data_IF_595258144403
#
_entry.id   IF_595258144403
#
_cell.length_a   1.000
_cell.length_b   1.000
_cell.length_c   1.000
_cell.angle_alpha   90.00
_cell.angle_beta   90.00
_cell.angle_gamma   90.00
#
_symmetry.space_group_name_H-M   'P 1'
#
loop_
_entity.id
_entity.type
_entity.pdbx_description
1 polymer ?
#
# COMPACT_ATOMS: atom_id res chain seq x y z
N UNK A 1 6.81 -9.07 -10.46
CA UNK A 1 7.36 -7.71 -9.94
C UNK A 1 6.89 -6.78 -10.92
N UNK A 2 5.85 -5.98 -10.82
CA UNK A 2 5.17 -5.21 -11.42
C UNK A 2 5.49 -4.01 -10.69
N UNK A 3 6.44 -2.59 -11.34
CA UNK A 3 6.83 -1.85 -10.54
C UNK A 3 6.71 -2.20 -9.66
N UNK A 4 8.11 -0.73 -8.90
CA UNK A 4 8.51 -0.10 -7.40
C UNK A 4 7.51 0.38 -6.82
N UNK A 5 7.19 -0.11 -5.40
CA UNK A 5 6.85 0.92 -4.58
C UNK A 5 6.23 2.06 -4.72
N UNK A 6 4.88 2.60 -4.50
CA UNK A 6 4.57 4.27 -4.61
C UNK A 6 4.01 4.21 -3.26
N UNK A 7 4.29 5.05 -2.82
CA UNK A 7 3.56 6.17 -1.91
C UNK A 7 2.52 7.05 -2.44
N UNK A 8 1.58 6.68 -1.24
CA UNK A 8 0.01 7.68 -1.57
C UNK A 8 -0.26 8.41 -0.27
N UNK A 9 -0.44 9.56 -0.76
CA UNK A 9 -1.03 10.61 0.62
C UNK A 9 -2.44 10.37 0.84
N UNK A 10 -3.04 10.22 2.21
CA UNK A 10 -4.25 10.22 3.11
C UNK A 10 -4.64 11.45 3.76
N UNK A 11 -4.84 12.49 3.12
CA UNK A 11 -4.85 13.61 3.94
C UNK A 11 -5.97 13.74 5.33
N UNK A 12 -6.92 12.97 5.26
CA UNK A 12 -8.13 13.17 6.54
C UNK A 12 -8.77 11.33 6.81
N UNK A 13 -9.20 11.51 7.90
CA UNK A 13 -9.59 10.23 8.66
C UNK A 13 -10.73 9.42 7.80
N UNK A 14 -11.46 10.70 6.89
CA UNK A 14 -12.75 9.93 5.79
C UNK A 14 -11.75 9.55 4.60
N UNK A 15 -10.79 9.89 4.39
CA UNK A 15 -9.87 9.36 3.11
C UNK A 15 -9.48 7.80 3.43
N UNK A 16 -9.34 7.94 4.76
CA UNK A 16 -8.32 6.57 5.10
C UNK A 16 -9.52 5.51 5.44
N UNK A 17 -10.55 5.75 6.03
CA UNK A 17 -11.74 4.75 5.73
C UNK A 17 -12.35 4.62 4.38
N UNK A 18 -12.30 5.00 3.75
CA UNK A 18 -12.59 5.05 2.35
C UNK A 18 -11.74 4.01 1.74
N UNK A 19 -10.33 4.80 1.78
CA UNK A 19 -9.05 3.30 0.86
C UNK A 19 -9.25 2.09 2.10
N UNK A 20 -9.63 2.47 3.01
CA UNK A 20 -9.51 0.82 4.04
C UNK A 20 -10.84 0.08 3.25
N UNK A 21 -11.93 0.66 3.30
CA UNK A 21 -12.94 0.03 2.51
C UNK A 21 -12.60 -0.30 0.85
N UNK A 22 -11.91 0.48 0.16
CA UNK A 22 -11.74 0.22 -1.02
C UNK A 22 -10.89 -0.83 -1.14
N UNK A 23 -9.83 -1.58 -0.59
CA UNK A 23 -8.87 -2.30 -0.32
C UNK A 23 -9.54 -3.31 0.05
N UNK A 24 -10.57 -3.38 1.23
CA UNK A 24 -11.10 -4.51 1.58
C UNK A 24 -11.79 -5.55 0.50
N UNK A 25 -12.95 -4.08 0.08
CA UNK A 25 -13.68 -5.00 -1.01
C UNK A 25 -13.20 -5.04 -2.68
N UNK A 26 -12.08 -5.43 -2.48
CA UNK A 26 -11.28 -5.02 -3.68
C UNK A 26 -11.83 -6.35 -4.49
N UNK A 27 -12.12 -7.43 -3.84
CA UNK A 27 -12.21 -8.90 -4.72
C UNK A 27 -13.61 -8.34 -5.20
N UNK A 28 -14.44 -8.07 -4.77
CA UNK A 28 -15.85 -7.67 -5.11
C UNK A 28 -15.91 -6.51 -6.12
N UNK A 29 -15.19 -5.74 -6.11
CA UNK A 29 -15.29 -4.45 -7.11
C UNK A 29 -14.60 -5.25 -8.46
N UNK A 30 -13.62 -6.12 -8.36
CA UNK A 30 -12.92 -6.71 -9.71
C UNK A 30 -13.34 -7.59 -10.39
N UNK A 31 -14.79 -7.92 -9.47
CA UNK A 31 -15.49 -9.50 -9.72
C UNK A 31 -15.47 -10.25 -9.43
N UNK A 32 -14.38 -10.80 -8.47
CA UNK A 32 -13.90 -11.78 -7.86
C UNK A 32 -14.91 -12.85 -7.49
N UNK A 33 -15.83 -12.45 -6.54
CA UNK A 33 -16.60 -12.77 -5.99
C UNK A 33 -17.88 -11.62 -5.22
N UNK A 34 -19.18 -12.28 -5.54
CA UNK A 34 -20.15 -11.39 -4.99
C UNK A 34 -20.41 -11.01 -3.28
N UNK A 35 -19.86 -12.09 -2.58
CA UNK A 35 -19.79 -12.07 -1.39
C UNK A 35 -17.77 -12.34 -0.51
N UNK A 36 -18.01 -11.25 0.25
CA UNK A 36 -16.60 -10.91 0.34
C UNK A 36 -16.16 -12.26 1.41
N UNK A 37 -17.33 -12.92 1.80
CA UNK A 37 -16.67 -14.05 2.65
C UNK A 37 -16.68 -15.85 1.60
N UNK A 38 -16.85 -15.46 0.55
CA UNK A 38 -16.74 -16.93 -0.19
C UNK A 38 -15.07 -16.00 -0.89
N UNK A 39 -14.26 -15.03 -0.50
CA UNK A 39 -13.02 -15.01 -1.15
C UNK A 39 -12.26 -16.13 -0.54
N UNK A 40 -11.76 -16.87 -1.36
CA UNK A 40 -11.01 -17.73 -0.47
C UNK A 40 -9.23 -17.42 -0.17
N UNK A 41 -8.78 -16.50 -0.23
CA UNK A 41 -7.84 -15.96 -0.33
C UNK A 41 -7.54 -14.64 1.39
N UNK A 42 -6.20 -14.28 1.48
CA UNK A 42 -6.27 -13.61 2.88
C UNK A 42 -7.16 -12.04 2.66
N UNK A 43 -7.93 -12.12 3.47
CA UNK A 43 -8.19 -10.23 3.34
C UNK A 43 -8.12 -9.90 4.81
N UNK A 44 -7.76 -8.93 4.87
CA UNK A 44 -7.36 -8.01 6.09
C UNK A 44 -8.57 -7.77 7.28
N UNK A 45 -9.71 -7.49 6.47
CA UNK A 45 -11.17 -7.42 7.13
C UNK A 45 -11.44 -7.74 8.76
N UNK A 46 -11.54 -8.84 8.48
CA UNK A 46 -11.67 -9.58 10.51
C UNK A 46 -10.39 -9.32 11.20
N UNK A 47 -9.06 -8.83 10.99
CA UNK A 47 -8.01 -8.92 11.58
C UNK A 47 -8.46 -7.31 12.51
N UNK A 48 -7.98 -6.53 11.05
CA UNK A 48 -8.75 -5.38 11.27
C UNK A 48 -9.62 -5.00 12.21
N UNK A 49 -10.81 -5.37 12.06
CA UNK A 49 -12.28 -5.49 12.95
C UNK A 49 -12.25 -6.32 14.03
N UNK A 50 -11.66 -7.22 14.22
CA UNK A 50 -11.76 -7.96 15.67
C UNK A 50 -10.48 -7.88 16.29
N UNK A 51 -9.59 -6.71 16.04
CA UNK A 51 -8.30 -6.63 16.81
C UNK A 51 -7.74 -7.98 17.11
N UNK A 52 -7.43 -8.99 16.30
CA UNK A 52 -6.99 -10.13 16.00
C UNK A 52 -5.14 -10.17 15.64
N UNK A 53 -4.45 -10.26 16.80
CA UNK A 53 -2.87 -10.04 16.21
C UNK A 53 -2.27 -11.24 15.46
N UNK A 54 -1.54 -10.84 14.16
CA UNK A 54 -1.13 -12.23 13.54
C UNK A 54 0.62 -12.77 13.81
N UNK A 55 0.73 -13.23 14.04
CA UNK A 55 2.20 -13.73 14.16
C UNK A 55 2.91 -14.88 13.02
N UNK A 56 4.27 -13.77 12.76
CA UNK A 56 4.93 -14.36 11.71
C UNK A 56 6.30 -14.66 11.72
N UNK A 57 7.14 -15.02 11.16
CA UNK A 57 8.38 -15.58 11.02
C UNK A 57 8.80 -15.11 10.09
N UNK A 58 9.63 -14.04 10.31
CA UNK A 58 10.56 -13.20 9.09
C UNK A 58 12.28 -13.92 8.58
N UNK A 59 12.32 -14.30 7.62
CA UNK A 59 13.86 -14.48 7.91
C UNK A 59 14.54 -13.31 7.09
N UNK A 60 15.69 -12.95 7.48
CA UNK A 60 16.60 -11.64 7.22
C UNK A 60 17.27 -12.69 6.07
N UNK A 61 17.00 -12.97 4.65
CA UNK A 61 17.73 -13.52 3.64
C UNK A 61 19.02 -12.96 3.11
N UNK A 62 18.93 -11.59 3.21
CA UNK A 62 20.32 -11.32 3.12
C UNK A 62 21.51 -11.41 3.71
N UNK A 63 21.30 -11.29 5.63
CA UNK A 63 21.88 -11.97 6.54
C UNK A 63 22.44 -13.08 6.30
N UNK A 64 21.49 -14.13 6.03
CA UNK A 64 21.14 -15.27 6.40
C UNK A 64 22.29 -16.24 5.11
N UNK A 65 21.78 -15.72 4.16
CA UNK A 65 23.20 -15.68 2.49
C UNK A 65 24.51 -15.28 2.69
N UNK A 66 24.51 -14.90 3.70
CA UNK A 66 25.89 -13.46 3.69
C UNK A 66 26.83 -14.93 4.76
N UNK A 67 25.92 -15.14 5.74
CA UNK A 67 26.19 -16.09 6.74
C UNK A 67 26.42 -17.46 6.43
N UNK A 68 25.83 -17.90 5.38
CA UNK A 68 25.98 -19.38 4.86
C UNK A 68 27.25 -19.95 4.14
N UNK A 69 27.13 -18.57 3.15
CA UNK A 69 28.39 -18.22 2.11
C UNK A 69 29.98 -18.47 3.14
N UNK A 70 30.33 -18.21 4.38
CA UNK A 70 30.86 -18.13 5.29
C UNK A 70 31.05 -19.89 6.11
N UNK A 71 29.66 -20.43 6.76
CA UNK A 71 29.73 -21.59 7.06
C UNK A 71 28.42 -22.06 6.83
N UNK A 72 28.60 -23.57 5.93
CA UNK A 72 27.34 -24.39 5.30
C UNK A 72 26.21 -24.75 6.28
N UNK A 73 27.14 -24.49 8.04
CA UNK A 73 26.29 -25.48 8.78
C UNK A 73 25.28 -24.20 9.78
N UNK A 74 25.45 -22.97 9.00
CA UNK A 74 24.78 -22.20 9.61
C UNK A 74 23.04 -21.95 9.70
N UNK A 75 22.47 -21.91 11.01
CA UNK A 75 21.00 -22.49 11.03
C UNK A 75 20.14 -21.08 10.70
N UNK A 76 19.02 -21.51 10.37
CA UNK A 76 18.19 -20.29 9.65
C UNK A 76 17.05 -19.60 10.81
N UNK A 77 17.23 -20.41 12.28
CA UNK A 77 16.72 -19.69 12.97
C UNK A 77 17.12 -18.61 13.74
N UNK A 78 18.23 -18.95 13.67
CA UNK A 78 19.28 -17.37 14.27
C UNK A 78 19.01 -16.43 13.18
N UNK A 79 18.37 -16.20 11.88
CA UNK A 79 18.22 -15.17 11.18
C UNK A 79 16.52 -15.05 10.96
N UNK A 80 15.75 -15.74 12.10
CA UNK A 80 14.09 -15.76 11.70
C UNK A 80 14.08 -15.11 12.81
N UNK A 81 13.36 -13.79 12.10
CA UNK A 81 12.65 -13.07 13.20
C UNK A 81 11.10 -13.06 13.30
N UNK A 82 11.31 -13.09 14.47
CA UNK A 82 9.17 -13.08 14.91
C UNK A 82 8.96 -11.88 14.84
N UNK A 83 7.69 -11.66 14.15
CA UNK A 83 6.74 -10.71 14.30
C UNK A 83 5.66 -10.46 14.36
N UNK A 84 4.71 -9.18 14.61
CA UNK A 84 3.62 -9.22 14.94
C UNK A 84 2.89 -8.47 14.21
N UNK A 85 2.05 -8.54 13.41
CA UNK A 85 1.03 -7.85 12.35
C UNK A 85 -0.36 -7.54 13.39
N UNK A 86 -0.65 -6.46 14.18
CA UNK A 86 -1.59 -5.80 14.57
C UNK A 86 -1.94 -4.81 13.86
N UNK A 87 -3.64 -5.02 13.42
CA UNK A 87 -4.34 -3.38 13.24
C UNK A 87 -4.69 -2.46 14.43
N UNK A 88 -4.28 -0.81 14.05
CA UNK A 88 -5.05 -0.22 14.70
C UNK A 88 -6.62 0.17 14.30
N UNK A 89 -7.32 0.65 15.26
CA UNK A 89 -8.63 0.98 14.90
C UNK A 89 -8.41 2.53 13.50
N UNK A 90 -9.68 2.58 13.09
CA UNK A 90 -9.57 3.62 12.02
C UNK A 90 -9.99 5.00 12.61
N UNK A 91 -8.78 6.02 12.58
CA UNK A 91 -9.60 7.24 13.03
C UNK A 91 -10.73 7.82 13.25
N UNK A 92 -10.93 8.16 14.65
CA UNK A 92 -12.23 8.73 15.03
C UNK A 92 -13.50 7.64 15.78
N UNK A 93 -13.07 6.31 15.79
CA UNK A 93 -13.52 5.40 16.31
C UNK A 93 -13.23 4.88 17.45
N UNK A 94 -12.05 5.45 18.45
CA UNK A 94 -11.85 5.48 19.58
C UNK A 94 -12.60 4.78 20.60
N UNK A 95 -13.45 5.93 20.62
CA UNK A 95 -14.73 5.86 21.50
C UNK A 95 -15.80 4.70 22.00
N UNK A 96 -15.35 4.07 20.67
CA UNK A 96 -16.38 2.45 20.57
C UNK A 96 -15.51 1.01 20.92
N UNK A 97 -16.13 0.64 21.35
CA UNK A 97 -15.67 -1.08 22.19
C UNK A 97 -15.62 -1.76 21.19
N UNK A 98 -14.67 -2.50 21.64
CA UNK A 98 -14.17 -3.38 20.31
C UNK A 98 -15.52 -3.99 19.82
N UNK A 99 -16.89 -4.49 20.40
CA UNK A 99 -17.46 -5.97 20.13
C UNK A 99 -18.76 -4.50 19.06
N UNK A 100 -18.61 -3.01 19.75
CA UNK A 100 -19.33 -1.96 18.93
C UNK A 100 -18.58 -1.36 17.54
N UNK A 101 -17.55 -1.56 17.62
CA UNK A 101 -16.59 -1.14 16.66
C UNK A 101 -16.78 -2.08 14.84
N UNK A 102 -16.55 -3.51 15.68
CA UNK A 102 -17.19 -4.87 14.47
C UNK A 102 -17.90 -4.47 13.91
N UNK A 103 -19.30 -4.34 14.65
CA UNK A 103 -20.56 -4.25 14.39
C UNK A 103 -20.51 -3.00 13.51
N UNK A 104 -20.46 -1.85 13.46
CA UNK A 104 -20.69 -0.99 12.51
C UNK A 104 -19.59 -1.25 11.89
N UNK A 105 -18.45 -1.42 11.75
CA UNK A 105 -17.59 -2.31 10.73
C UNK A 105 -18.25 -3.02 9.39
N UNK A 106 -18.66 -3.73 9.99
CA UNK A 106 -19.52 -4.61 9.57
C UNK A 106 -20.82 -4.31 8.54
N UNK A 107 -21.73 -3.56 8.72
CA UNK A 107 -22.87 -3.07 9.13
C UNK A 107 -21.89 -1.96 7.25
N UNK A 108 -21.18 -0.82 7.84
CA UNK A 108 -20.47 -0.16 6.28
C UNK A 108 -19.99 -1.05 5.73
N UNK A 109 -19.22 -2.24 5.57
CA UNK A 109 -18.67 -2.90 4.88
C UNK A 109 -19.79 -3.63 3.79
N UNK A 110 -21.16 -3.85 4.38
CA UNK A 110 -22.56 -4.35 3.59
C UNK A 110 -22.79 -3.40 2.81
N UNK A 111 -23.66 -2.36 3.08
CA UNK A 111 -23.85 -0.99 2.70
C UNK A 111 -22.99 -0.68 1.56
N UNK A 112 -21.60 -0.98 1.15
CA UNK A 112 -20.43 -0.36 0.32
C UNK A 112 -20.50 -1.43 -0.43
N UNK A 113 -20.73 -3.14 -0.04
CA UNK A 113 -20.46 -3.97 -1.01
C UNK A 113 -21.74 -4.25 -2.03
N UNK A 114 -23.25 -3.98 -1.34
CA UNK A 114 -24.26 -4.09 -2.07
C UNK A 114 -23.89 -2.78 -3.39
N UNK A 115 -23.96 -1.61 -2.76
CA UNK A 115 -23.63 -0.69 -3.86
C UNK A 115 -22.36 -0.89 -5.10
N UNK A 116 -21.25 -1.76 -4.39
CA UNK A 116 -20.46 -2.27 -5.82
C UNK A 116 -21.21 -3.08 -6.63
N UNK A 117 -21.99 -4.61 -5.86
CA UNK A 117 -23.27 -5.54 -6.63
C UNK A 117 -23.67 -4.77 -7.52
N UNK A 118 -24.56 -4.10 -7.06
CA UNK A 118 -25.56 -3.12 -7.95
C UNK A 118 -25.42 -2.44 -9.23
N UNK A 119 -23.99 -1.65 -8.94
CA UNK A 119 -23.39 -1.47 -10.18
C UNK A 119 -22.74 -2.20 -11.11
N UNK A 120 -22.02 -3.62 -10.98
CA UNK A 120 -21.71 -3.74 -11.49
C UNK A 120 -22.83 -4.71 -12.47
N UNK A 121 -23.68 -5.18 -11.72
CA UNK A 121 -24.96 -5.92 -12.38
C UNK A 121 -25.53 -4.78 -13.27
N UNK A 122 -25.92 -3.86 -13.15
CA UNK A 122 -26.41 -2.57 -14.04
C UNK A 122 -25.42 -2.33 -15.02
N UNK A 123 -23.81 -2.45 -15.02
CA UNK A 123 -22.98 -2.65 -16.04
C UNK A 123 -23.00 -4.24 -16.56
N UNK A 124 -23.98 -4.71 -16.86
CA UNK A 124 -24.27 -6.72 -17.21
C UNK A 124 -22.70 -7.14 -17.10
N UNK A 125 -22.06 -6.98 -15.92
CA UNK A 125 -20.02 -7.54 -15.55
C UNK A 125 -20.82 -8.99 -14.46
N UNK A 126 -20.42 -9.86 -14.39
CA UNK A 126 -20.55 -11.21 -13.92
C UNK A 126 -19.36 -11.50 -13.18
N UNK A 127 -19.72 -12.20 -12.39
CA UNK A 127 -18.79 -12.76 -11.15
C UNK A 127 -17.49 -14.30 -11.58
N UNK A 128 -16.51 -14.23 -11.33
CA UNK A 128 -15.94 -14.99 -11.75
C UNK A 128 -15.89 -16.29 -10.73
N UNK A 129 -16.17 -16.25 -9.36
CA UNK A 129 -16.64 -17.67 -8.48
C UNK A 129 -15.61 -18.39 -7.93
N UNK A 130 -15.90 -18.61 -7.12
CA UNK A 130 -14.57 -19.23 -5.70
C UNK A 130 -14.21 -20.82 -6.61
N UNK A 131 -14.71 -21.26 -6.93
CA UNK A 131 -14.23 -22.61 -8.07
C UNK A 131 -12.86 -21.87 -9.01
N UNK A 132 -13.39 -20.90 -9.94
CA UNK A 132 -12.18 -20.67 -10.30
C UNK A 132 -11.07 -19.75 -10.46
N UNK A 133 -11.34 -19.27 -8.90
CA UNK A 133 -10.35 -18.15 -8.27
C UNK A 133 -9.17 -20.13 -7.61
N UNK A 134 -9.59 -20.97 -6.82
CA UNK A 134 -9.12 -21.75 -6.34
C UNK A 134 -8.03 -22.86 -7.15
N UNK A 135 -8.58 -22.87 -8.85
CA UNK A 135 -7.78 -23.20 -9.72
C UNK A 135 -6.47 -22.33 -10.50
N UNK A 136 -6.35 -20.96 -9.64
CA UNK A 136 -5.46 -20.20 -10.46
C UNK A 136 -4.35 -20.11 -9.35
N UNK A 137 -3.39 -20.73 -10.43
CA UNK A 137 -1.58 -21.48 -9.73
C UNK A 137 -1.34 -19.59 -9.16
N UNK A 138 -1.17 -19.90 -7.67
CA UNK A 138 -0.22 -18.57 -7.14
C UNK A 138 1.28 -18.12 -7.67
N UNK A 139 1.32 -16.88 -7.88
CA UNK A 139 2.32 -16.34 -8.80
C UNK A 139 2.39 -16.40 -10.40
N UNK A 140 1.11 -16.55 -10.87
CA UNK A 140 1.03 -17.06 -12.87
C UNK A 140 0.86 -15.40 -12.69
N UNK A 141 0.97 -15.53 -13.95
CA UNK A 141 1.38 -14.04 -14.53
C UNK A 141 -0.41 -13.34 -15.38
N UNK A 142 -0.98 -12.58 -15.00
CA UNK A 142 -1.94 -12.03 -15.67
C UNK A 142 -2.16 -12.15 -17.10
N UNK A 143 -2.99 -12.62 -18.20
CA UNK A 143 -2.91 -12.98 -19.39
C UNK A 143 -3.16 -11.36 -19.87
N UNK A 144 -3.96 -10.59 -19.53
CA UNK A 144 -4.23 -8.98 -19.98
C UNK A 144 -4.11 -7.86 -18.62
N UNK A 145 -3.05 -7.74 -18.62
CA UNK A 145 -3.05 -6.23 -17.98
C UNK A 145 -3.32 -4.72 -18.75
N UNK A 146 -3.81 -4.13 -17.73
CA UNK A 146 -4.60 -2.50 -18.39
C UNK A 146 -3.24 -2.28 -18.28
N UNK A 147 -3.13 -1.38 -19.67
CA UNK A 147 -1.91 -0.72 -19.98
C UNK A 147 -2.34 -0.01 -19.87
N UNK A 148 -1.24 0.75 -19.33
CA UNK A 148 -1.51 2.47 -18.62
C UNK A 148 -0.99 2.96 -19.72
N UNK A 149 -2.19 3.52 -20.11
CA UNK A 149 -2.28 4.70 -21.15
C UNK A 149 -1.33 5.79 -20.76
N UNK A 150 -0.96 7.03 -21.55
CA UNK A 150 -0.10 7.99 -21.14
C UNK A 150 -1.09 9.01 -20.31
N UNK A 151 -2.37 9.17 -20.02
CA UNK A 151 -3.49 10.07 -19.15
C UNK A 151 -2.97 9.66 -17.57
N UNK A 152 -2.92 8.36 -17.64
CA UNK A 152 -2.80 7.29 -16.10
C UNK A 152 -1.48 7.17 -15.98
N UNK A 153 -0.34 7.48 -16.68
CA UNK A 153 1.07 7.50 -16.01
C UNK A 153 1.02 8.20 -14.77
N UNK A 154 -0.13 8.93 -14.12
CA UNK A 154 -0.09 9.85 -13.87
C UNK A 154 -0.61 9.70 -12.51
N UNK A 155 0.30 8.68 -11.43
CA UNK A 155 0.09 8.04 -10.27
C UNK A 155 -0.77 9.21 -9.47
N UNK A 156 -1.75 8.81 -8.84
CA UNK A 156 -2.58 9.64 -7.66
C UNK A 156 -1.71 9.48 -6.42
N UNK A 157 -0.81 10.69 -6.18
CA UNK A 157 -0.19 11.16 -5.06
C UNK A 157 -1.12 11.43 -3.80
N UNK A 158 -2.17 12.10 -4.25
CA UNK A 158 -3.48 12.32 -2.86
C UNK A 158 -4.48 11.84 -3.55
N UNK A 159 -4.99 11.17 -2.54
CA UNK A 159 -5.92 10.15 -2.28
C UNK A 159 -7.18 10.71 -1.57
N UNK A 160 -8.15 11.40 -2.13
CA UNK A 160 -8.84 11.98 -1.14
C UNK A 160 -10.43 11.69 -1.81
N UNK A 161 -11.20 11.85 -0.89
CA UNK A 161 -13.01 11.83 -1.11
C UNK A 161 -13.10 13.29 -1.62
N UNK A 162 -12.48 14.59 -0.90
CA UNK A 162 -12.62 16.05 -1.25
C UNK A 162 -11.88 16.34 -1.99
N UNK A 163 -12.33 16.93 -2.93
CA UNK A 163 -11.54 17.33 -4.10
C UNK A 163 -10.75 18.74 -3.47
N UNK A 164 -11.37 19.62 -2.69
CA UNK A 164 -10.73 20.48 -2.47
C UNK A 164 -9.53 19.90 -1.11
N UNK A 165 -9.61 19.32 -0.64
CA UNK A 165 -8.68 18.56 -0.03
C UNK A 165 -7.07 18.05 -0.69
N UNK A 166 -7.71 17.16 -2.31
CA UNK A 166 -7.19 16.49 -2.55
C UNK A 166 -6.13 17.64 -3.41
N UNK A 167 -6.67 19.15 -3.86
CA UNK A 167 -6.29 19.72 -4.16
C UNK A 167 -5.03 20.84 -3.61
N UNK A 168 -5.12 21.17 -2.75
CA UNK A 168 -3.87 21.39 -1.19
C UNK A 168 -3.21 20.40 -1.47
N UNK A 169 -3.63 18.87 -0.79
CA UNK A 169 -2.34 18.29 -0.86
C UNK A 169 -1.44 17.85 -1.87
N UNK A 170 -1.87 18.01 -3.00
CA UNK A 170 -1.36 18.34 -4.57
C UNK A 170 -0.31 19.47 -4.73
N UNK A 171 -0.85 20.25 -4.29
CA UNK A 171 -0.02 22.02 -3.81
C UNK A 171 0.79 21.60 -2.95
N UNK A 172 0.58 21.14 -2.29
CA UNK A 172 1.93 20.90 -0.96
C UNK A 172 2.93 20.17 -1.36
N UNK A 173 2.38 19.12 -1.96
CA UNK A 173 3.76 18.16 -2.21
C UNK A 173 4.35 18.40 -3.52
N UNK A 174 4.04 19.37 -4.39
CA UNK A 174 4.38 19.70 -6.00
C UNK A 174 5.10 20.93 -5.19
N UNK A 175 4.82 21.65 -4.13
CA UNK A 175 5.97 23.30 -3.80
C UNK A 175 6.97 22.17 -3.33
N UNK A 176 6.78 21.05 -2.67
CA UNK A 176 8.32 20.65 -1.97
C UNK A 176 8.96 19.71 -2.81
N UNK A 177 8.04 19.38 -3.66
CA UNK A 177 8.93 18.75 -5.15
C UNK A 177 10.19 19.59 -5.71
N UNK A 178 9.30 20.64 -6.07
CA UNK A 178 10.45 21.63 -6.60
C UNK A 178 11.16 22.43 -5.79
N UNK A 179 11.11 22.47 -4.00
CA UNK A 179 12.05 22.73 -3.50
C UNK A 179 12.93 21.66 -3.34
N UNK A 180 13.03 20.14 -3.08
CA UNK A 180 13.60 19.23 -3.58
C UNK A 180 14.85 19.40 -4.59
N UNK A 181 13.82 19.42 -5.64
CA UNK A 181 14.68 19.71 -6.87
C UNK A 181 15.75 20.28 -7.25
N UNK A 182 15.20 21.88 -6.83
CA UNK A 182 16.22 22.62 -6.74
C UNK A 182 17.15 22.60 -5.66
N UNK A 183 17.46 22.05 -4.26
CA UNK A 183 18.47 21.62 -3.34
C UNK A 183 19.37 20.43 -4.08
N UNK A 184 18.62 19.26 -4.35
CA UNK A 184 18.72 18.41 -5.33
C UNK A 184 20.33 18.61 -6.38
N UNK A 185 19.99 19.81 -7.42
CA UNK A 185 20.78 20.16 -8.09
C UNK A 185 21.72 20.47 -7.38
N UNK A 186 21.59 22.15 -6.57
CA UNK A 186 22.93 22.29 -5.76
C UNK A 186 23.69 21.56 -5.46
N UNK A 187 23.32 20.39 -4.82
CA UNK A 187 24.03 18.91 -3.99
C UNK A 187 24.93 18.40 -5.08
N UNK A 188 24.22 18.09 -6.04
CA UNK A 188 24.79 17.42 -7.40
C UNK A 188 25.89 18.25 -8.04
N UNK A 189 25.37 19.49 -7.72
CA UNK A 189 26.60 20.52 -8.61
C UNK A 189 28.07 20.55 -7.53
N UNK A 190 27.60 20.20 -6.61
CA UNK A 190 29.21 20.26 -5.14
C UNK A 190 28.98 20.90 -4.45
N UNK A 191 27.70 21.58 -4.18
CA UNK A 191 27.51 22.25 -3.03
C UNK A 191 26.39 21.79 -1.92
N UNK A 192 27.93 20.75 -0.74
CA UNK A 192 26.85 20.26 0.08
C UNK A 192 26.32 20.48 1.12
N UNK A 193 26.64 22.05 1.37
CA UNK A 193 26.01 22.80 2.58
C UNK A 193 24.36 23.09 1.79
N UNK A 194 23.55 22.36 0.59
CA UNK A 194 22.14 22.75 0.23
C UNK A 194 21.45 22.59 1.32
N UNK A 195 20.72 23.35 1.27
CA UNK A 195 19.44 22.93 2.47
C UNK A 195 18.34 22.22 1.58
N UNK A 196 17.81 21.24 2.19
CA UNK A 196 16.97 20.24 1.56
C UNK A 196 15.84 20.44 2.36
N UNK A 197 14.45 20.25 1.76
CA UNK A 197 12.93 20.78 2.88
C UNK A 197 12.89 19.49 3.72
N UNK A 198 12.46 19.71 4.90
CA UNK A 198 11.71 18.78 5.84
C UNK A 198 11.28 17.58 5.13
N UNK A 199 11.59 16.58 5.73
CA UNK A 199 10.92 15.19 5.51
C UNK A 199 11.55 14.57 4.16
N UNK A 200 12.49 15.09 3.42
CA UNK A 200 13.32 14.32 2.18
C UNK A 200 14.64 14.22 2.44
N UNK A 201 15.59 13.24 2.33
CA UNK A 201 16.74 12.93 1.71
C UNK A 201 17.88 13.27 1.03
N UNK A 202 18.95 13.52 1.18
CA UNK A 202 19.95 14.31 0.56
C UNK A 202 19.98 12.74 -0.87
N UNK A 203 20.01 12.95 -1.69
CA UNK A 203 20.77 12.54 -2.95
C UNK A 203 22.02 11.40 -2.77
N UNK A 204 22.28 10.51 -2.45
CA UNK A 204 23.46 9.30 -2.82
C UNK A 204 24.70 10.50 -4.47
N UNK A 205 25.34 11.00 -3.81
CA UNK A 205 26.35 11.21 -4.55
C UNK A 205 28.19 10.16 -4.78
N UNK A 206 28.14 9.79 -5.72
CA UNK A 206 29.42 9.01 -5.84
C UNK A 206 30.72 10.02 -5.21
N UNK A 207 31.38 9.37 -4.35
CA UNK A 207 32.39 9.73 -4.20
C UNK A 207 33.52 10.58 -5.18
N UNK A 208 33.44 10.05 -6.47
CA UNK A 208 34.17 10.85 -7.69
C UNK A 208 33.54 12.29 -8.11
N UNK A 209 32.28 12.39 -7.68
CA UNK A 209 31.35 13.63 -7.98
C UNK A 209 31.71 14.65 -7.62
N UNK A 210 32.58 14.74 -6.41
CA UNK A 210 32.73 16.06 -5.68
C UNK A 210 34.00 16.17 -5.43
N UNK A 211 34.80 15.84 -6.29
CA UNK A 211 36.40 16.06 -6.10
C UNK A 211 35.85 17.75 -7.22
N UNK A 212 36.43 18.82 -6.60
CA UNK A 212 37.01 20.07 -7.11
C UNK A 212 37.54 20.05 -8.85
N UNK A 213 37.48 20.54 -9.83
CA UNK A 213 38.26 20.06 -11.02
C UNK A 213 39.64 20.54 -10.44
N UNK A 214 41.11 19.18 -10.60
CA UNK A 214 42.70 19.57 -9.80
C UNK A 214 42.95 20.18 -11.36
#
# INVERSE_FOLDING_TARGET
WARRYSNEFLPAPEDIEDKFFYTVLQPVQDGLVEQLSEYPFYNCFSDAVRGITRTFKIVRWAEYNAARKRNRKTAIADYTDIVHLKYQRLPGYEHLSQREYSKLMHQKLEERRRKIVAARKAEGKGFLGVQKLLRIVTGSKPQNTKQTGARLQKRPRVLSVCSIRKQNGLSWYFSRFVQYKSASRQYRAGNLEAEFPEGTYKPYVSARAGAPPG
#
